data_IF_399529022204
#
_entry.id   IF_399529022204
#
_cell.length_a   1.000
_cell.length_b   1.000
_cell.length_c   1.000
_cell.angle_alpha   90.00
_cell.angle_beta   90.00
_cell.angle_gamma   90.00
#
_symmetry.space_group_name_H-M   'P 1'
#
loop_
_entity.id
_entity.type
_entity.pdbx_description
1 polymer ?
#
# COMPACT_ATOMS: atom_id res chain seq x y z
N UNK A 1 38.17 -65.58 4.92
CA UNK A 1 37.87 -64.73 5.24
C UNK A 1 38.07 -63.53 4.51
N UNK A 2 37.31 -62.54 4.09
CA UNK A 2 37.24 -61.48 2.99
C UNK A 2 36.65 -60.32 3.47
N UNK A 3 36.61 -59.05 3.26
CA UNK A 3 36.23 -58.47 3.90
C UNK A 3 35.31 -57.61 3.40
N UNK A 4 34.11 -56.90 4.21
CA UNK A 4 33.06 -56.09 3.58
C UNK A 4 33.81 -54.78 3.21
N UNK A 5 32.80 -53.97 1.79
CA UNK A 5 32.87 -53.05 1.85
C UNK A 5 31.74 -51.63 1.95
N UNK A 6 32.44 -51.20 3.14
CA UNK A 6 31.14 -49.69 3.66
C UNK A 6 30.77 -49.00 2.37
N UNK A 7 29.61 -48.65 3.00
CA UNK A 7 28.75 -47.88 2.52
C UNK A 7 29.19 -46.53 1.80
N UNK A 8 29.39 -46.10 0.79
CA UNK A 8 29.34 -44.67 0.19
C UNK A 8 27.97 -44.20 -0.54
N UNK A 9 26.68 -43.90 -0.21
CA UNK A 9 25.82 -43.19 -0.73
C UNK A 9 26.03 -41.93 -1.03
N UNK A 10 26.93 -41.95 -2.35
CA UNK A 10 26.72 -40.15 -2.97
C UNK A 10 25.59 -40.17 -3.21
N UNK A 11 24.65 -39.40 -2.42
CA UNK A 11 23.21 -39.09 -2.82
C UNK A 11 23.29 -38.36 -4.01
N UNK A 12 22.88 -38.52 -4.88
CA UNK A 12 22.70 -37.23 -6.03
C UNK A 12 22.28 -36.59 -5.94
N UNK A 13 22.91 -35.46 -5.18
CA UNK A 13 22.65 -33.96 -4.91
C UNK A 13 22.35 -33.38 -6.17
N UNK A 14 20.99 -33.87 -6.99
CA UNK A 14 20.42 -32.35 -8.13
C UNK A 14 20.47 -31.22 -7.38
N UNK A 15 21.95 -30.83 -7.73
CA UNK A 15 21.32 -29.16 -7.57
C UNK A 15 20.00 -28.77 -8.62
N UNK A 16 19.12 -28.52 -7.95
CA UNK A 16 17.72 -27.90 -8.32
C UNK A 16 18.59 -26.51 -8.72
N UNK A 17 19.82 -26.42 -9.51
CA UNK A 17 19.67 -24.88 -10.44
C UNK A 17 18.42 -24.77 -10.91
N UNK A 18 18.00 -23.82 -10.04
CA UNK A 18 16.58 -23.05 -10.76
C UNK A 18 17.05 -22.43 -11.80
N UNK A 19 17.19 -22.35 -13.11
CA UNK A 19 17.50 -22.33 -14.16
C UNK A 19 15.76 -21.43 -14.45
N UNK A 20 15.71 -20.58 -14.03
CA UNK A 20 14.66 -19.45 -14.32
C UNK A 20 14.52 -19.55 -15.50
N UNK A 21 13.77 -20.26 -16.42
CA UNK A 21 13.90 -20.14 -17.54
C UNK A 21 13.60 -18.59 -17.97
N UNK A 22 14.08 -17.87 -19.56
CA UNK A 22 13.83 -16.77 -20.03
C UNK A 22 12.52 -16.95 -20.27
N UNK A 23 11.82 -18.06 -19.99
CA UNK A 23 10.10 -18.02 -20.54
C UNK A 23 9.61 -17.89 -19.72
N UNK A 24 9.57 -18.13 -18.19
CA UNK A 24 9.35 -18.18 -17.40
C UNK A 24 9.17 -16.78 -16.37
N UNK A 25 10.15 -15.97 -17.11
CA UNK A 25 10.50 -14.59 -16.32
C UNK A 25 9.75 -13.41 -17.49
N UNK A 26 9.88 -13.76 -18.51
CA UNK A 26 9.18 -12.88 -19.79
C UNK A 26 7.73 -13.46 -19.29
N UNK A 27 7.03 -14.46 -19.33
CA UNK A 27 5.83 -14.96 -18.82
C UNK A 27 4.84 -13.96 -17.54
N UNK A 28 5.65 -14.13 -16.47
CA UNK A 28 5.98 -13.32 -15.34
C UNK A 28 5.31 -12.06 -15.71
N UNK A 29 6.25 -11.38 -16.58
CA UNK A 29 5.64 -9.78 -17.00
C UNK A 29 4.75 -9.91 -17.85
N UNK A 30 4.64 -10.59 -18.75
CA UNK A 30 3.37 -10.75 -19.81
C UNK A 30 2.15 -10.29 -18.55
N UNK A 31 2.12 -10.56 -17.49
CA UNK A 31 1.01 -10.74 -16.58
C UNK A 31 0.51 -9.19 -15.68
N UNK A 32 1.82 -8.32 -16.09
CA UNK A 32 1.62 -7.19 -15.33
C UNK A 32 0.94 -6.09 -15.86
N UNK A 33 0.96 -6.64 -17.20
CA UNK A 33 0.30 -5.87 -18.38
C UNK A 33 -0.98 -4.74 -17.92
N UNK A 34 -0.85 -3.21 -18.34
CA UNK A 34 -2.37 -2.30 -17.82
C UNK A 34 -3.31 -3.43 -18.80
N UNK A 35 -4.78 -3.14 -17.47
CA UNK A 35 -5.66 -3.87 -17.81
C UNK A 35 -6.71 -2.93 -17.98
N UNK A 36 -7.67 -3.42 -18.45
CA UNK A 36 -8.94 -2.58 -18.42
C UNK A 36 -10.19 -3.17 -17.18
N UNK A 37 -10.26 -2.26 -16.55
CA UNK A 37 -11.08 -2.50 -14.81
C UNK A 37 -12.53 -1.70 -14.91
N UNK A 38 -13.48 -1.82 -15.83
CA UNK A 38 -15.28 -1.24 -15.47
C UNK A 38 -14.92 0.25 -15.97
N UNK A 39 -15.42 0.96 -15.00
CA UNK A 39 -16.03 2.30 -15.21
C UNK A 39 -14.25 2.71 -14.94
N UNK A 40 -13.23 2.22 -14.04
CA UNK A 40 -11.78 2.71 -14.22
C UNK A 40 -11.21 3.01 -15.35
N UNK A 41 -11.63 2.27 -16.41
CA UNK A 41 -11.02 2.07 -17.82
C UNK A 41 -9.54 1.47 -17.92
N UNK A 42 -8.64 1.81 -18.56
CA UNK A 42 -6.95 1.14 -18.90
C UNK A 42 -6.13 1.21 -17.41
N UNK A 43 -6.25 0.73 -16.36
CA UNK A 43 -5.21 0.68 -14.94
C UNK A 43 -4.24 0.08 -15.22
N UNK A 44 -2.70 0.57 -14.75
CA UNK A 44 -1.67 -0.15 -14.68
C UNK A 44 -0.92 0.27 -13.22
N UNK A 45 0.47 -0.49 -13.15
CA UNK A 45 1.37 -0.41 -12.31
C UNK A 45 1.04 1.33 -11.27
N UNK A 46 1.09 1.46 -10.52
CA UNK A 46 1.10 0.78 -9.16
C UNK A 46 -0.14 -0.02 -9.03
N UNK A 47 -1.06 -0.21 -10.13
CA UNK A 47 -2.01 -1.05 -9.47
C UNK A 47 -2.33 -2.74 -10.08
N UNK A 48 -2.69 -3.30 -9.74
CA UNK A 48 -2.30 -4.68 -10.38
C UNK A 48 -3.72 -5.41 -10.01
N UNK A 49 -4.24 -6.24 -11.11
CA UNK A 49 -5.59 -7.00 -10.98
C UNK A 49 -5.00 -8.31 -9.60
N UNK A 50 -6.15 -8.24 -8.62
CA UNK A 50 -5.92 -9.40 -7.85
C UNK A 50 -5.23 -10.60 -7.92
N UNK A 51 -5.50 -11.58 -9.20
CA UNK A 51 -5.18 -12.53 -9.82
C UNK A 51 -3.75 -12.88 -10.33
N UNK A 52 -3.22 -11.14 -10.52
CA UNK A 52 -1.74 -11.03 -11.21
C UNK A 52 -0.85 -11.01 -9.89
N UNK A 53 -0.03 -11.85 -10.12
CA UNK A 53 1.85 -11.57 -9.34
C UNK A 53 1.90 -10.70 -8.56
N UNK A 54 2.06 -11.31 -7.32
CA UNK A 54 2.72 -9.25 -6.34
C UNK A 54 3.35 -8.70 -7.17
N UNK A 55 4.59 -9.10 -7.77
CA UNK A 55 5.72 -8.48 -8.81
C UNK A 55 5.47 -7.20 -9.58
N UNK A 56 3.52 -7.35 -9.71
CA UNK A 56 2.96 -7.08 -11.18
C UNK A 56 2.76 -5.40 -10.18
N UNK A 57 2.79 -4.72 -8.69
CA UNK A 57 1.96 -3.67 -7.87
C UNK A 57 1.87 -4.30 -6.41
N UNK A 58 1.63 -3.23 -5.72
CA UNK A 58 1.48 -3.29 -3.99
C UNK A 58 -0.20 -3.59 -4.15
N UNK A 59 -0.69 -2.53 -5.20
CA UNK A 59 -2.46 -2.22 -4.96
C UNK A 59 -3.08 -3.51 -6.16
N UNK A 60 -3.71 -3.94 -5.05
CA UNK A 60 -4.73 -4.92 -5.96
C UNK A 60 -6.08 -4.67 -5.94
N UNK A 61 -6.65 -3.97 -7.29
CA UNK A 61 -8.03 -3.73 -7.64
C UNK A 61 -8.74 -5.70 -8.46
N UNK A 62 -10.26 -5.87 -7.49
CA UNK A 62 -10.75 -6.54 -7.85
C UNK A 62 -12.37 -6.08 -8.18
N UNK A 63 -12.77 -7.00 -8.69
CA UNK A 63 -14.51 -6.49 -9.30
C UNK A 63 -14.54 -5.95 -10.54
N UNK A 64 -13.40 -5.89 -11.67
CA UNK A 64 -13.64 -5.35 -12.44
C UNK A 64 -14.89 -5.73 -13.35
N UNK A 65 -15.48 -6.81 -12.92
CA UNK A 65 -16.52 -7.49 -14.39
C UNK A 65 -17.64 -6.84 -13.18
N UNK A 66 -17.66 -6.41 -12.57
CA UNK A 66 -18.76 -6.15 -11.21
C UNK A 66 -18.90 -4.53 -11.15
N UNK A 67 -20.27 -4.27 -10.88
CA UNK A 67 -20.59 -2.88 -10.66
C UNK A 67 -20.11 -2.18 -9.66
N UNK A 68 -19.13 -2.34 -9.16
CA UNK A 68 -18.33 -2.05 -7.57
C UNK A 68 -17.09 -2.54 -7.55
N UNK A 69 -15.92 -1.75 -7.66
CA UNK A 69 -14.48 -2.34 -8.09
C UNK A 69 -14.06 -1.84 -6.10
N UNK A 70 -13.11 -2.57 -5.76
CA UNK A 70 -12.39 -2.52 -4.81
C UNK A 70 -10.75 -2.38 -4.65
N UNK A 71 -10.56 -2.05 -4.18
CA UNK A 71 -9.00 -1.98 -3.83
C UNK A 71 -8.37 -2.25 -2.48
N UNK A 72 -6.82 -3.35 -2.58
CA UNK A 72 -6.13 -3.61 -1.45
C UNK A 72 -5.10 -2.52 -1.43
N UNK A 73 -4.76 -1.66 -0.28
CA UNK A 73 -3.63 -1.01 -0.38
C UNK A 73 -2.08 -1.72 -0.31
N UNK A 74 -2.53 -3.02 0.68
CA UNK A 74 -1.44 -3.72 0.69
C UNK A 74 -2.08 -5.12 0.25
N UNK A 75 -1.64 -6.07 -0.35
CA UNK A 75 -1.71 -7.58 -0.51
C UNK A 75 -2.66 -8.13 0.23
N UNK A 76 -3.59 -8.93 0.91
CA UNK A 76 -4.07 -9.09 2.32
C UNK A 76 -4.11 -8.46 3.52
N UNK A 77 -4.36 -7.15 3.32
CA UNK A 77 -4.98 -5.95 3.71
C UNK A 77 -6.35 -5.62 3.93
N UNK A 78 -6.74 -4.46 4.09
CA UNK A 78 -8.33 -4.39 4.02
C UNK A 78 -8.66 -3.88 2.64
N UNK A 79 -9.78 -4.89 2.77
CA UNK A 79 -10.95 -3.83 1.24
C UNK A 79 -11.18 -2.47 2.00
N UNK A 80 -11.33 -1.71 0.55
CA UNK A 80 -11.59 -0.58 0.45
C UNK A 80 -12.48 -0.57 -1.19
N UNK A 81 -14.03 0.58 -0.84
CA UNK A 81 -14.31 0.50 -2.28
C UNK A 81 -14.05 1.55 -3.23
N UNK A 82 -14.11 1.49 -4.57
CA UNK A 82 -12.62 1.81 -5.17
C UNK A 82 -13.77 2.77 -5.95
N UNK A 83 -13.74 4.25 -6.04
CA UNK A 83 -14.60 5.40 -6.72
C UNK A 83 -14.02 5.37 -7.88
N UNK A 84 -12.60 5.88 -8.21
CA UNK A 84 -12.28 6.67 -9.14
C UNK A 84 -10.34 6.59 -8.93
N UNK A 85 -9.84 6.53 -9.71
CA UNK A 85 -8.67 6.49 -10.09
C UNK A 85 -8.12 7.62 -10.92
N UNK A 86 -7.61 8.76 -10.76
CA UNK A 86 -7.30 10.05 -11.43
C UNK A 86 -5.72 9.68 -12.30
N UNK A 87 -6.02 10.30 -13.26
CA UNK A 87 -4.36 10.30 -14.34
C UNK A 87 -3.76 10.68 -13.88
N UNK A 88 -3.57 11.75 -12.54
CA UNK A 88 -2.43 11.31 -11.62
C UNK A 88 -1.88 10.91 -10.50
N UNK A 89 -2.12 9.68 -10.32
CA UNK A 89 -2.13 9.04 -9.16
C UNK A 89 -2.94 9.33 -8.09
N UNK A 90 -4.13 10.18 -7.84
CA UNK A 90 -5.12 10.33 -6.86
C UNK A 90 -6.55 8.93 -6.92
N UNK A 91 -6.20 8.30 -6.12
CA UNK A 91 -7.52 7.38 -5.92
C UNK A 91 -8.49 7.72 -4.62
N UNK A 92 -9.97 7.76 -5.03
CA UNK A 92 -10.67 7.55 -4.34
C UNK A 92 -11.38 6.70 -4.01
N UNK A 93 -11.34 6.67 -2.33
CA UNK A 93 -11.71 5.11 -1.57
C UNK A 93 -12.70 5.24 -0.71
N UNK A 94 -14.05 4.40 -0.87
CA UNK A 94 -14.84 4.62 0.60
C UNK A 94 -14.49 3.50 1.29
N UNK A 95 -13.90 3.67 2.98
CA UNK A 95 -14.36 2.96 4.16
C UNK A 95 -15.52 2.42 4.44
N UNK A 96 -15.83 0.92 4.39
CA UNK A 96 -17.33 1.18 4.55
C UNK A 96 -17.63 1.14 6.31
N UNK A 97 -16.88 0.59 7.09
CA UNK A 97 -17.20 0.77 8.43
C UNK A 97 -17.02 1.72 8.51
N UNK A 98 -16.33 2.77 8.43
CA UNK A 98 -16.24 3.67 8.82
C UNK A 98 -17.93 4.63 8.26
N UNK A 99 -18.30 4.49 6.90
CA UNK A 99 -19.55 4.89 6.59
C UNK A 99 -20.34 4.07 7.40
N UNK A 100 -20.59 3.31 7.88
CA UNK A 100 -21.48 2.42 8.83
C UNK A 100 -21.83 3.22 10.04
N UNK A 101 -20.75 3.35 10.75
CA UNK A 101 -20.67 4.06 12.01
C UNK A 101 -20.64 5.56 11.67
N UNK A 102 -20.50 6.42 10.58
CA UNK A 102 -21.17 7.62 10.26
C UNK A 102 -22.39 7.89 10.02
N UNK A 103 -23.05 6.84 9.33
CA UNK A 103 -24.30 6.74 9.18
C UNK A 103 -25.12 6.38 10.79
N UNK A 104 -25.07 5.76 11.30
CA UNK A 104 -25.39 5.37 13.03
C UNK A 104 -25.01 6.56 13.53
N UNK A 105 -24.39 7.99 13.27
CA UNK A 105 -23.52 8.59 14.51
C UNK A 105 -23.20 8.06 15.63
N UNK A 106 -22.22 6.47 15.37
CA UNK A 106 -21.39 6.09 16.30
C UNK A 106 -20.28 6.56 16.68
N UNK A 107 -20.46 6.82 18.46
CA UNK A 107 -19.06 6.83 18.57
C UNK A 107 -17.64 5.97 18.02
N UNK A 108 -17.96 5.11 17.70
CA UNK A 108 -16.70 3.89 16.92
C UNK A 108 -16.13 5.14 15.55
N UNK A 109 -16.48 5.86 15.01
CA UNK A 109 -16.18 6.89 13.79
C UNK A 109 -14.97 7.62 14.09
N UNK A 110 -14.85 7.87 15.92
CA UNK A 110 -13.18 8.00 16.45
C UNK A 110 -12.69 7.29 16.35
N UNK A 111 -11.96 6.46 15.88
CA UNK A 111 -11.24 5.72 15.67
C UNK A 111 -10.19 5.63 14.36
N UNK A 112 -8.65 5.76 14.56
CA UNK A 112 -7.57 5.77 13.58
C UNK A 112 -8.04 5.35 12.35
N UNK A 113 -7.77 5.56 11.65
CA UNK A 113 -8.00 5.11 9.96
C UNK A 113 -7.03 4.36 9.56
N UNK A 114 -7.42 2.60 9.21
CA UNK A 114 -6.73 1.74 8.94
C UNK A 114 -6.04 1.67 8.09
N UNK A 115 -5.26 3.04 7.46
CA UNK A 115 -4.29 2.99 6.06
C UNK A 115 -3.30 2.55 6.87
N UNK A 116 -2.33 1.44 5.44
CA UNK A 116 -0.93 1.00 5.20
C UNK A 116 -0.24 2.29 5.61
N UNK A 117 0.79 1.96 6.25
CA UNK A 117 2.40 3.07 6.12
C UNK A 117 2.87 2.59 4.99
N UNK A 118 3.52 4.37 5.11
CA UNK A 118 3.82 4.41 3.20
C UNK A 118 5.08 3.74 3.23
N UNK A 119 5.61 3.04 1.96
CA UNK A 119 6.61 2.41 1.66
C UNK A 119 7.89 3.80 0.99
N UNK A 120 9.25 3.70 1.40
CA UNK A 120 10.17 4.53 0.74
C UNK A 120 9.91 4.61 -0.82
N UNK A 121 9.76 4.13 -1.82
CA UNK A 121 8.92 3.90 -2.73
C UNK A 121 7.76 4.19 -3.25
N UNK A 122 6.76 3.96 -2.30
CA UNK A 122 5.12 4.02 -2.34
C UNK A 122 4.87 4.77 -1.09
N UNK A 123 4.04 5.54 -1.58
CA UNK A 123 3.95 6.94 -0.21
C UNK A 123 2.07 7.00 -0.65
N UNK A 124 1.36 7.09 0.45
CA UNK A 124 0.11 7.69 0.22
C UNK A 124 0.04 8.66 1.03
N UNK A 125 -0.46 10.03 0.24
CA UNK A 125 -0.45 11.33 1.11
C UNK A 125 -2.18 11.64 0.93
N UNK A 126 -2.86 11.40 2.28
CA UNK A 126 -4.17 11.71 2.46
C UNK A 126 -4.61 13.53 2.03
N UNK A 127 -5.61 13.67 1.75
CA UNK A 127 -6.14 15.07 1.20
C UNK A 127 -7.43 15.17 2.31
N UNK A 128 -7.50 16.67 2.75
CA UNK A 128 -8.40 16.94 3.26
C UNK A 128 -9.04 16.42 4.68
N UNK A 129 -7.59 16.42 5.67
CA UNK A 129 -8.18 15.45 6.87
C UNK A 129 -8.15 16.93 8.11
N UNK A 130 -9.37 16.52 9.02
CA UNK A 130 -9.24 17.19 10.40
C UNK A 130 -8.46 16.34 11.21
N UNK A 131 -7.76 17.58 12.21
CA UNK A 131 -7.60 17.02 13.56
C UNK A 131 -8.22 17.42 14.90
N UNK A 132 -8.47 15.88 15.35
CA UNK A 132 -9.74 15.42 16.14
C UNK A 132 -8.58 15.58 17.30
N UNK A 133 -9.00 15.71 18.51
CA UNK A 133 -8.77 16.06 19.90
C UNK A 133 -9.69 15.06 20.47
N UNK A 134 -9.19 13.40 21.11
CA UNK A 134 -10.06 12.69 21.91
C UNK A 134 -9.36 12.79 23.18
N UNK A 135 -10.44 13.28 24.37
CA UNK A 135 -9.92 13.22 25.28
C UNK A 135 -10.57 12.98 26.20
N UNK A 136 -10.45 12.27 27.39
CA UNK A 136 -11.00 11.58 28.71
C UNK A 136 -12.31 13.01 29.02
N UNK A 137 -13.41 12.80 29.07
CA UNK A 137 -14.70 14.20 29.13
C UNK A 137 -14.22 14.65 30.33
N UNK A 138 -13.47 14.31 31.66
CA UNK A 138 -13.48 15.22 32.98
C UNK A 138 -11.95 16.25 32.55
N UNK A 139 -11.29 16.41 31.47
CA UNK A 139 -10.40 17.37 31.19
C UNK A 139 -11.04 18.44 30.46
N UNK A 140 -10.66 19.57 31.06
CA UNK A 140 -11.33 20.95 30.73
C UNK A 140 -10.13 21.75 29.76
N UNK A 141 -10.63 20.87 28.02
CA UNK A 141 -10.02 21.31 27.31
C UNK A 141 -10.02 23.31 27.27
N UNK A 142 -8.84 23.77 26.45
CA UNK A 142 -9.07 25.27 26.40
C UNK A 142 -10.02 25.60 25.27
N UNK A 143 -10.86 26.52 25.81
CA UNK A 143 -12.20 26.80 24.68
C UNK A 143 -11.65 27.62 23.97
N UNK A 144 -10.59 27.48 23.17
CA UNK A 144 -10.32 28.15 22.26
C UNK A 144 -10.31 27.28 20.96
N UNK A 145 -11.09 26.14 20.75
CA UNK A 145 -11.73 25.35 19.84
C UNK A 145 -12.72 25.48 20.19
N UNK A 146 -13.48 25.90 19.32
CA UNK A 146 -14.73 26.59 19.18
C UNK A 146 -15.92 25.73 18.91
N UNK A 147 -15.34 23.94 18.85
CA UNK A 147 -16.15 23.35 18.47
C UNK A 147 -15.93 22.02 19.29
N UNK A 148 -17.08 21.54 20.26
CA UNK A 148 -16.75 19.57 20.95
C UNK A 148 -18.21 18.81 20.63
N UNK A 149 -17.55 17.58 20.22
CA UNK A 149 -19.14 16.72 20.39
C UNK A 149 -18.85 16.26 21.74
N UNK A 150 -20.03 16.15 22.98
CA UNK A 150 -19.53 15.18 24.32
C UNK A 150 -21.13 14.20 24.14
N UNK A 151 -21.33 13.91 22.77
CA UNK A 151 -22.44 12.80 22.88
C UNK A 151 -21.63 11.15 23.31
N UNK A 152 -20.24 10.66 23.35
CA UNK A 152 -19.88 9.70 23.12
C UNK A 152 -19.51 9.28 24.86
N UNK A 153 -20.00 8.72 25.91
CA UNK A 153 -20.11 7.95 27.11
C UNK A 153 -18.27 8.59 27.78
N UNK A 154 -17.37 7.51 27.01
CA UNK A 154 -16.02 7.26 27.65
C UNK A 154 -15.32 8.61 26.91
N UNK A 155 -15.89 9.50 26.17
CA UNK A 155 -14.42 10.43 25.53
C UNK A 155 -15.40 11.78 25.21
N UNK A 156 -14.79 12.86 25.02
CA UNK A 156 -15.01 14.38 24.24
C UNK A 156 -14.22 14.03 22.86
N UNK A 157 -15.19 14.42 22.15
CA UNK A 157 -14.01 15.00 20.57
C UNK A 157 -14.27 17.02 20.84
N UNK A 158 -13.11 17.36 20.42
CA UNK A 158 -12.88 18.79 20.43
C UNK A 158 -12.15 18.66 19.26
N UNK A 159 -12.40 20.34 18.04
CA UNK A 159 -11.71 20.46 17.00
C UNK A 159 -11.86 21.63 16.66
N UNK A 160 -11.06 22.84 15.94
CA UNK A 160 -11.26 23.99 15.49
C UNK A 160 -11.67 23.61 13.76
N UNK A 161 -11.82 24.71 13.44
CA UNK A 161 -11.85 25.47 11.76
C UNK A 161 -10.24 26.03 11.11
N UNK A 162 -9.33 26.72 12.56
CA UNK A 162 -8.40 27.41 12.50
C UNK A 162 -7.30 26.17 12.31
N UNK A 163 -6.30 26.97 11.52
CA UNK A 163 -4.78 25.82 10.96
C UNK A 163 -4.63 26.47 11.92
N UNK A 164 -4.23 27.14 13.21
CA UNK A 164 -3.55 27.27 14.74
C UNK A 164 -3.88 26.25 15.42
N UNK A 165 -3.65 24.79 15.71
CA UNK A 165 -3.56 23.99 16.30
C UNK A 165 -3.04 24.46 17.73
N UNK A 166 -3.97 24.31 18.63
CA UNK A 166 -3.10 24.74 20.07
C UNK A 166 -2.63 23.07 20.43
N UNK A 167 -1.16 23.23 21.62
CA UNK A 167 -0.70 22.08 21.99
C UNK A 167 -1.96 21.44 22.92
N UNK A 168 -2.29 20.18 22.29
CA UNK A 168 -3.46 19.27 23.43
C UNK A 168 -2.78 19.15 24.76
N UNK A 169 -3.74 19.45 25.53
CA UNK A 169 -3.54 18.41 27.10
C UNK A 169 -2.42 16.96 26.94
N UNK A 170 -1.87 16.59 27.66
CA UNK A 170 -0.85 15.43 27.69
C UNK A 170 -2.39 14.31 27.69
N UNK A 171 -3.31 14.51 28.27
CA UNK A 171 -4.30 13.25 28.17
C UNK A 171 -5.37 13.08 27.49
N UNK A 172 -4.76 13.82 26.19
CA UNK A 172 -5.70 13.94 24.78
C UNK A 172 -5.22 13.28 23.99
N UNK A 173 -5.64 12.21 23.13
CA UNK A 173 -4.60 11.67 22.15
C UNK A 173 -5.23 12.22 20.50
N UNK A 174 -4.60 12.49 19.70
CA UNK A 174 -4.77 13.01 18.46
C UNK A 174 -5.17 12.14 17.39
N UNK A 175 -6.31 12.21 16.48
CA UNK A 175 -6.56 11.29 15.56
C UNK A 175 -7.17 12.17 14.33
N UNK A 176 -6.38 11.88 13.08
CA UNK A 176 -6.65 12.89 11.88
C UNK A 176 -7.90 11.52 11.44
N UNK A 177 -8.94 12.50 10.52
CA UNK A 177 -9.89 11.68 10.07
C UNK A 177 -10.36 12.28 8.99
N UNK A 178 -11.12 11.68 7.82
CA UNK A 178 -11.41 12.44 6.37
C UNK A 178 -12.04 13.53 6.59
N UNK A 179 -12.47 14.34 6.09
CA UNK A 179 -13.40 15.84 5.91
C UNK A 179 -14.19 16.00 4.94
N UNK A 180 -15.51 15.86 4.82
CA UNK A 180 -16.19 17.10 3.63
C UNK A 180 -16.07 18.23 3.54
N UNK A 181 -15.22 19.07 3.21
CA UNK A 181 -15.01 20.64 3.01
C UNK A 181 -16.18 21.27 2.72
N UNK A 182 -17.24 20.81 2.17
CA UNK A 182 -18.35 21.46 1.99
C UNK A 182 -19.56 21.67 3.07
N UNK A 183 -19.52 20.41 3.94
CA UNK A 183 -20.50 20.26 5.23
C UNK A 183 -20.43 21.20 6.12
N UNK A 184 -21.63 21.40 7.22
CA UNK A 184 -21.02 22.65 8.09
C UNK A 184 -20.33 21.76 9.27
N UNK A 185 -19.15 22.35 10.06
CA UNK A 185 -18.83 22.61 11.11
C UNK A 185 -20.03 21.89 12.42
N UNK A 186 -21.06 22.36 12.06
CA UNK A 186 -22.11 22.45 13.62
C UNK A 186 -22.54 20.67 13.97
N UNK A 187 -22.46 19.92 13.05
CA UNK A 187 -22.76 18.67 12.99
C UNK A 187 -20.95 17.63 12.91
N UNK A 188 -20.45 16.91 13.85
CA UNK A 188 -19.16 16.27 13.68
C UNK A 188 -19.62 15.19 12.48
N UNK A 189 -20.94 14.36 12.27
CA UNK A 189 -20.78 13.24 11.47
C UNK A 189 -20.90 14.13 10.13
N UNK A 190 -21.52 14.20 9.87
CA UNK A 190 -21.88 15.50 8.25
C UNK A 190 -20.43 15.65 7.98
N UNK A 191 -19.65 16.49 8.95
CA UNK A 191 -17.99 17.20 8.43
C UNK A 191 -17.38 15.74 8.10
N UNK A 192 -17.44 14.90 8.92
CA UNK A 192 -16.59 13.73 8.69
C UNK A 192 -17.07 12.63 7.33
N UNK A 193 -16.10 12.02 7.03
CA UNK A 193 -16.38 11.22 5.44
C UNK A 193 -16.16 10.04 5.11
N UNK A 194 -16.68 8.79 5.19
CA UNK A 194 -16.06 7.63 4.79
C UNK A 194 -15.29 7.86 3.80
N UNK A 195 -15.99 8.73 2.40
CA UNK A 195 -15.16 8.64 1.11
C UNK A 195 -14.46 9.70 1.03
N UNK A 196 -12.88 9.43 0.57
CA UNK A 196 -11.63 10.01 0.53
C UNK A 196 -10.82 9.77 -0.13
N UNK A 197 -10.11 11.11 -0.57
CA UNK A 197 -9.03 10.52 -1.72
C UNK A 197 -7.25 10.73 -0.92
N UNK A 198 -6.67 9.74 -1.85
CA UNK A 198 -5.50 9.86 -1.13
C UNK A 198 -4.77 9.60 -2.17
N UNK A 199 -3.11 9.83 -2.14
CA UNK A 199 -2.27 10.20 -3.88
C UNK A 199 -1.27 9.33 -3.46
N UNK A 200 -0.92 8.37 -4.66
CA UNK A 200 -0.44 7.73 -4.84
C UNK A 200 1.42 7.76 -5.47
N UNK A 201 2.26 8.11 -4.97
CA UNK A 201 3.55 8.49 -4.83
C UNK A 201 4.55 7.30 -5.39
N UNK A 202 4.67 6.97 -6.44
CA UNK A 202 5.94 5.79 -6.97
C UNK A 202 7.20 7.21 -6.93
N UNK A 203 8.39 6.16 -6.16
CA UNK A 203 9.79 6.67 -6.36
C UNK A 203 10.04 6.76 -7.94
N UNK A 204 11.27 7.63 -8.79
CA UNK A 204 11.27 7.68 -9.86
C UNK A 204 12.16 6.42 -9.80
N UNK A 205 12.78 5.85 -9.14
CA UNK A 205 13.84 4.71 -9.17
C UNK A 205 13.17 3.59 -9.13
N UNK A 206 12.24 3.80 -8.49
CA UNK A 206 10.91 2.12 -8.60
C UNK A 206 10.39 2.18 -9.73
N UNK A 207 9.22 3.59 -10.45
CA UNK A 207 8.83 3.36 -11.78
C UNK A 207 10.00 2.76 -12.74
N UNK A 208 11.53 3.41 -12.78
CA UNK A 208 12.43 2.38 -13.15
C UNK A 208 12.33 1.25 -13.62
N UNK A 209 12.93 0.83 -12.73
CA UNK A 209 12.79 -0.87 -12.57
C UNK A 209 11.69 -1.16 -12.69
N UNK A 210 10.45 -1.00 -12.42
CA UNK A 210 9.23 -1.41 -13.13
C UNK A 210 9.52 -1.57 -14.85
N UNK A 211 9.88 -0.50 -15.27
CA UNK A 211 10.18 -0.79 -16.68
C UNK A 211 10.89 -1.54 -17.14
N UNK A 212 11.80 -1.59 -16.36
CA UNK A 212 13.15 -3.15 -16.62
C UNK A 212 12.29 -4.17 -16.12
N UNK A 213 11.48 -4.26 -15.91
CA UNK A 213 10.58 -5.40 -15.22
C UNK A 213 11.20 -5.95 -14.08
N UNK A 214 11.86 -5.02 -13.13
CA UNK A 214 12.13 -5.17 -12.21
C UNK A 214 10.85 -5.40 -11.16
N UNK A 215 11.48 -5.78 -9.73
CA UNK A 215 10.48 -5.53 -8.61
C UNK A 215 11.59 -4.55 -7.66
N UNK A 216 10.75 -3.95 -6.91
CA UNK A 216 11.12 -2.69 -5.95
C UNK A 216 11.10 -3.33 -4.81
N UNK A 217 12.50 -3.51 -3.85
CA UNK A 217 12.87 -3.89 -2.70
C UNK A 217 13.43 -2.84 -2.07
N UNK A 218 13.29 -2.76 -0.64
CA UNK A 218 14.18 -2.03 0.33
C UNK A 218 15.29 -3.31 1.26
N UNK A 219 16.31 -3.29 1.12
CA UNK A 219 17.28 -4.04 1.61
C UNK A 219 18.10 -3.62 2.61
N UNK A 220 17.87 -3.81 4.08
CA UNK A 220 19.08 -2.84 4.65
C UNK A 220 18.88 -1.39 4.61
N UNK A 221 17.66 -0.81 4.27
CA UNK A 221 17.38 0.63 4.03
C UNK A 221 17.62 1.10 2.79
N UNK A 222 18.17 0.46 1.83
CA UNK A 222 19.25 0.65 0.84
C UNK A 222 17.50 0.27 -0.51
N UNK A 223 17.08 1.45 -1.12
CA UNK A 223 16.33 0.98 -2.78
C UNK A 223 17.11 -0.59 -3.79
N UNK A 224 16.81 -1.41 -3.71
CA UNK A 224 16.98 -2.25 -4.78
C UNK A 224 16.50 -2.77 -5.58
N UNK A 225 16.44 -2.75 -7.12
CA UNK A 225 15.58 -3.26 -8.26
C UNK A 225 16.06 -4.89 -8.24
N UNK A 226 15.26 -5.62 -8.00
CA UNK A 226 15.66 -7.12 -8.14
C UNK A 226 15.41 -7.66 -9.61
N UNK A 227 15.52 -8.69 -10.25
CA UNK A 227 14.93 -9.67 -11.05
C UNK A 227 14.99 -8.28 -12.63
N UNK A 228 15.79 -7.74 -12.77
CA UNK A 228 15.61 -6.44 -13.95
C UNK A 228 16.06 -7.51 -15.00
N UNK A 229 15.91 -6.69 -16.34
CA UNK A 229 16.65 -7.36 -17.49
C UNK A 229 18.17 -6.73 -17.56
N UNK A 230 18.34 -5.57 -16.37
CA UNK A 230 19.78 -4.72 -16.73
C UNK A 230 20.79 -5.97 -15.37
N UNK A 231 20.04 -6.54 -13.82
CA UNK A 231 20.58 -7.66 -13.41
C UNK A 231 21.10 -9.10 -14.34
N UNK A 232 19.82 -9.81 -14.85
CA UNK A 232 19.77 -10.63 -15.50
C UNK A 232 21.30 -10.57 -16.43
N UNK A 233 21.20 -9.19 -17.43
CA UNK A 233 21.90 -9.30 -18.23
C UNK A 233 23.76 -9.53 -17.43
N UNK A 234 23.58 -8.88 -16.31
CA UNK A 234 25.01 -9.01 -15.60
C UNK A 234 25.16 -9.84 -15.12
N UNK A 235 24.58 -10.76 -14.48
CA UNK A 235 24.80 -12.07 -13.64
C UNK A 235 25.01 -13.00 -15.20
N UNK A 236 24.77 -13.06 -16.12
CA UNK A 236 24.96 -13.64 -17.36
C UNK A 236 26.79 -13.52 -17.85
N UNK A 237 26.75 -12.61 -17.70
CA UNK A 237 27.99 -11.25 -18.36
C UNK A 237 29.46 -12.30 -17.04
N UNK A 238 28.80 -12.20 -15.62
CA UNK A 238 30.08 -12.90 -14.94
C UNK A 238 29.74 -14.22 -14.69
N UNK A 239 28.50 -15.15 -15.39
CA UNK A 239 28.79 -16.49 -15.54
C UNK A 239 29.64 -17.00 -16.81
N UNK A 240 29.07 -15.66 -17.94
CA UNK A 240 30.32 -16.42 -19.32
C UNK A 240 31.56 -16.18 -19.52
N UNK A 241 32.44 -15.28 -18.28
CA UNK A 241 33.66 -14.99 -18.11
C UNK A 241 34.25 -15.82 -17.30
N UNK A 242 33.64 -16.99 -16.87
CA UNK A 242 34.11 -18.55 -16.16
C UNK A 242 34.36 -19.40 -17.30
N UNK A 243 35.56 -19.37 -17.74
CA UNK A 243 35.79 -20.63 -18.74
C UNK A 243 36.22 -20.59 -20.23
N UNK A 244 37.40 -19.82 -20.20
CA UNK A 244 38.23 -20.15 -21.32
C UNK A 244 39.71 -20.70 -21.04
N UNK A 245 39.72 -22.12 -20.89
CA UNK A 245 41.00 -22.45 -21.31
C UNK A 245 42.31 -21.94 -21.94
N UNK A 246 43.32 -21.50 -21.71
CA UNK A 246 44.16 -21.25 -22.32
C UNK A 246 44.21 -21.83 -23.63
N UNK A 247 44.45 -21.20 -24.63
CA UNK A 247 45.08 -21.80 -26.26
C UNK A 247 46.76 -21.76 -26.10
N UNK A 248 46.32 -23.07 -26.07
CA UNK A 248 48.23 -22.94 -26.52
C UNK A 248 48.42 -22.55 -28.07
N UNK A 249 49.33 -22.13 -28.58
CA UNK A 249 49.40 -22.47 -29.32
C UNK A 249 51.04 -23.34 -29.79
#
# INVERSE_FOLDING_TARGET
MAPVPLLVFFALFQPLLICASKEDEYLAFKKCLPFNCGKLGEIGFPFTNNTSPEICGPYAVDGCHENSQRIQLVRGGKWFELNNISQAGTISITEEDLRGHLNSNSCDSFNNLSLPPSLPYLSIQEFSNLTLFKCDPSVNFPHRLGLNYTGCKNFSIYYTRDTSLPSPPPTCSILQLPVNKTESYGDIFRLLTATFSIEVFVSRPCYHCYLQRGECHIIEGKFKCIHSIEESKKLRLKLGLGNLPPRNV
#
